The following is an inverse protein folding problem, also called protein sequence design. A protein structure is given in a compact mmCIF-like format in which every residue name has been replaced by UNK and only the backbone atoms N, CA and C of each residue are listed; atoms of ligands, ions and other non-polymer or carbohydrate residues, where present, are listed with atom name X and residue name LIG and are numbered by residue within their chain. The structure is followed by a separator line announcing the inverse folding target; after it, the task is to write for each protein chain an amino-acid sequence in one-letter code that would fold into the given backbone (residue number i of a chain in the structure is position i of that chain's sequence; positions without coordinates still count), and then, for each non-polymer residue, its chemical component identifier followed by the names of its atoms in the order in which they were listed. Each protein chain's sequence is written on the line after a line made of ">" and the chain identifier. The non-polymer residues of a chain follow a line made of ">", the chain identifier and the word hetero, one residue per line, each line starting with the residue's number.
data_IF_886567753949
#
_entry.id   IF_886567753949
#
_cell.length_a   1.000
_cell.length_b   1.000
_cell.length_c   1.000
_cell.angle_alpha   90.00
_cell.angle_beta   90.00
_cell.angle_gamma   90.00
#
_symmetry.space_group_name_H-M   'P 1'
#
loop_
_entity.id
_entity.type
_entity.pdbx_description
1 polymer ?
#
# COMPACT_ATOMS: atom_id res chain seq x y z
N UNK A 1 51.13 -21.34 -44.21
CA UNK A 1 52.59 -20.90 -43.48
C UNK A 1 52.17 -19.30 -43.21
N UNK A 2 50.82 -18.91 -42.66
CA UNK A 2 50.74 -18.83 -41.31
C UNK A 2 51.55 -17.89 -40.35
N UNK A 3 50.84 -16.76 -39.82
CA UNK A 3 49.76 -16.62 -38.86
C UNK A 3 49.77 -14.85 -38.13
N UNK A 4 48.00 -14.48 -38.06
CA UNK A 4 47.66 -13.97 -37.07
C UNK A 4 47.11 -12.85 -37.60
N UNK A 5 45.60 -12.68 -38.56
CA UNK A 5 44.32 -13.13 -37.88
C UNK A 5 44.34 -13.15 -36.49
N UNK A 6 43.68 -12.23 -36.07
CA UNK A 6 43.17 -12.16 -34.54
C UNK A 6 43.65 -11.42 -33.36
N UNK A 7 43.38 -9.76 -33.54
CA UNK A 7 43.30 -9.75 -31.89
C UNK A 7 42.36 -8.78 -31.81
N UNK A 8 40.96 -8.52 -32.51
CA UNK A 8 39.26 -8.01 -32.19
C UNK A 8 39.01 -8.92 -30.75
N UNK A 9 39.89 -8.71 -29.67
CA UNK A 9 39.11 -9.10 -28.60
C UNK A 9 37.97 -8.83 -28.36
N UNK A 10 36.78 -8.05 -28.64
CA UNK A 10 35.70 -7.12 -28.71
C UNK A 10 35.62 -7.46 -27.03
N UNK A 11 35.50 -6.45 -26.60
CA UNK A 11 34.74 -6.24 -24.72
C UNK A 11 33.60 -6.39 -24.75
N UNK A 12 33.66 -8.02 -24.35
CA UNK A 12 32.22 -8.61 -23.71
C UNK A 12 31.45 -8.06 -23.18
N UNK A 13 30.65 -6.42 -23.03
CA UNK A 13 29.82 -5.98 -22.04
C UNK A 13 28.98 -7.04 -20.86
N UNK A 14 29.86 -7.60 -20.95
CA UNK A 14 29.31 -8.46 -19.71
C UNK A 14 28.00 -8.33 -18.62
N UNK A 15 27.18 -8.29 -18.53
CA UNK A 15 25.58 -8.10 -17.67
C UNK A 15 25.78 -8.54 -16.46
N UNK A 16 26.50 -8.31 -15.52
CA UNK A 16 26.96 -8.91 -14.09
C UNK A 16 25.36 -8.71 -13.32
N UNK A 17 24.80 -9.40 -13.57
CA UNK A 17 23.70 -9.74 -12.41
C UNK A 17 24.04 -9.97 -10.49
N UNK A 18 23.39 -9.24 -9.97
CA UNK A 18 23.85 -8.62 -8.60
C UNK A 18 22.92 -9.72 -7.84
N UNK A 19 21.80 -9.27 -7.86
CA UNK A 19 20.84 -9.64 -7.00
C UNK A 19 19.26 -9.74 -7.95
N UNK A 20 18.58 -10.83 -7.88
CA UNK A 20 17.09 -11.12 -8.56
C UNK A 20 16.26 -11.40 -7.14
N UNK A 21 15.09 -10.71 -7.02
CA UNK A 21 14.32 -10.84 -5.83
C UNK A 21 12.75 -11.08 -6.76
N UNK A 22 12.22 -12.00 -5.82
CA UNK A 22 10.61 -12.37 -6.67
C UNK A 22 9.53 -11.04 -5.66
N UNK A 23 9.36 -10.24 -7.03
CA UNK A 23 8.59 -9.37 -6.49
C UNK A 23 7.49 -9.93 -6.15
N UNK A 24 6.74 -10.46 -6.36
CA UNK A 24 5.42 -11.42 -5.34
C UNK A 24 5.85 -11.63 -4.02
N UNK A 25 7.00 -12.23 -3.78
CA UNK A 25 7.75 -12.53 -2.20
C UNK A 25 7.71 -10.73 -1.43
N UNK A 26 8.22 -10.13 -2.44
CA UNK A 26 8.65 -8.63 -1.55
C UNK A 26 6.99 -8.65 -1.47
N UNK A 27 5.91 -8.35 -2.17
CA UNK A 27 4.81 -8.13 -1.76
C UNK A 27 3.96 -8.35 -0.60
N UNK A 28 4.34 -10.16 -0.33
CA UNK A 28 3.86 -10.77 0.66
C UNK A 28 4.22 -10.53 1.47
N UNK A 29 5.81 -10.54 2.13
CA UNK A 29 6.73 -9.87 3.21
C UNK A 29 5.99 -8.46 3.89
N UNK A 30 5.54 -7.71 2.12
CA UNK A 30 5.62 -6.22 3.10
C UNK A 30 4.09 -6.46 3.48
N UNK A 31 3.39 -7.11 3.68
CA UNK A 31 1.27 -7.19 4.43
C UNK A 31 1.77 -8.29 5.39
N UNK A 32 2.59 -9.21 5.67
CA UNK A 32 2.67 -10.19 6.61
C UNK A 32 2.93 -9.17 8.05
N UNK A 33 4.02 -8.74 7.65
CA UNK A 33 4.63 -7.62 8.85
C UNK A 33 3.78 -6.91 9.28
N UNK A 34 2.94 -6.01 9.07
CA UNK A 34 1.98 -5.05 9.66
C UNK A 34 0.60 -5.72 10.26
N UNK A 35 0.70 -6.60 8.92
CA UNK A 35 -0.28 -7.31 9.99
C UNK A 35 -0.10 -8.80 10.73
N UNK A 36 1.00 -9.30 11.03
CA UNK A 36 1.59 -10.05 12.34
C UNK A 36 1.77 -8.79 13.48
N UNK A 37 2.37 -7.63 13.04
CA UNK A 37 2.13 -6.89 14.12
C UNK A 37 1.47 -6.30 14.76
N UNK A 38 -0.15 -6.14 13.87
CA UNK A 38 -1.08 -5.59 14.42
C UNK A 38 -1.57 -6.68 15.31
N UNK A 39 -1.65 -8.17 15.05
CA UNK A 39 -2.12 -9.53 15.78
C UNK A 39 -1.58 -9.52 17.19
N UNK A 40 -0.14 -9.33 16.87
CA UNK A 40 0.27 -9.56 18.28
C UNK A 40 0.22 -8.13 18.79
N UNK A 41 0.20 -6.94 18.95
CA UNK A 41 -0.20 -5.52 19.67
C UNK A 41 -1.47 -6.43 20.14
N UNK A 42 -2.59 -6.64 19.59
CA UNK A 42 -3.67 -6.87 19.47
C UNK A 42 -4.19 -7.85 21.23
N UNK A 43 -3.36 -8.79 20.58
CA UNK A 43 -3.19 -9.86 21.87
C UNK A 43 -2.61 -9.66 23.06
N UNK A 44 -1.44 -9.06 22.92
CA UNK A 44 -0.47 -8.94 24.41
C UNK A 44 -1.16 -7.25 24.94
N UNK A 45 -1.88 -6.59 24.05
CA UNK A 45 -2.46 -5.14 24.54
C UNK A 45 -4.09 -5.90 25.60
N UNK A 46 -4.45 -6.56 25.17
CA UNK A 46 -5.79 -7.20 25.64
C UNK A 46 -5.26 -8.12 26.85
N UNK A 47 -4.78 -9.00 26.58
CA UNK A 47 -3.98 -9.67 27.79
C UNK A 47 -3.37 -9.13 29.00
N UNK A 48 -2.57 -7.59 28.79
CA UNK A 48 -1.79 -7.74 29.87
C UNK A 48 -2.20 -5.97 30.37
N UNK A 49 -2.83 -5.20 29.10
CA UNK A 49 -3.37 -3.75 29.29
C UNK A 49 -4.58 -3.39 28.91
N UNK A 50 -5.61 -4.40 29.59
CA UNK A 50 -6.98 -3.94 29.02
C UNK A 50 -7.51 -2.46 29.72
N UNK A 51 -7.37 -1.81 30.67
CA UNK A 51 -7.53 -0.95 31.09
C UNK A 51 -7.04 0.52 30.20
N UNK A 52 -5.88 0.27 30.08
CA UNK A 52 -5.19 1.15 28.90
C UNK A 52 -6.18 1.43 27.81
N UNK A 53 -6.08 0.44 26.93
CA UNK A 53 -6.97 -0.02 25.61
C UNK A 53 -8.44 0.46 25.56
N UNK A 54 -9.19 0.00 26.50
CA UNK A 54 -10.60 1.21 26.40
C UNK A 54 -11.07 1.79 27.08
N UNK A 55 -9.61 2.73 27.84
CA UNK A 55 -9.95 4.13 28.41
C UNK A 55 -10.39 5.39 26.88
N UNK A 56 -11.68 5.31 27.36
CA UNK A 56 -11.94 6.48 26.29
C UNK A 56 -12.87 7.50 27.24
N UNK A 57 -12.93 9.09 26.28
CA UNK A 57 -13.67 9.98 26.55
C UNK A 57 -14.94 9.91 27.35
N UNK A 58 -15.62 8.98 27.40
CA UNK A 58 -16.72 8.67 27.76
C UNK A 58 -16.96 7.56 28.81
N UNK A 59 -16.08 7.32 28.58
CA UNK A 59 -15.64 6.05 29.98
C UNK A 59 -16.66 4.71 30.02
N UNK A 60 -17.44 4.39 28.82
CA UNK A 60 -18.35 3.91 29.09
C UNK A 60 -18.15 2.00 28.28
N UNK A 61 -18.89 0.93 28.83
CA UNK A 61 -18.38 -0.03 28.49
C UNK A 61 -18.27 -0.65 26.68
N UNK A 62 -16.96 -1.53 26.20
CA UNK A 62 -16.69 -1.26 25.28
C UNK A 62 -15.64 -2.78 25.27
N UNK A 63 -15.82 -3.49 24.19
CA UNK A 63 -14.89 -4.72 23.87
C UNK A 63 -13.36 -4.49 22.71
N UNK A 64 -13.97 -4.62 21.66
CA UNK A 64 -13.06 -4.17 20.88
C UNK A 64 -11.83 -2.73 21.16
N UNK A 65 -11.11 -2.95 21.47
CA UNK A 65 -10.22 -1.76 21.17
C UNK A 65 -10.06 -1.07 20.20
N UNK A 66 -9.69 0.51 19.93
CA UNK A 66 -9.15 0.75 18.59
C UNK A 66 -7.57 0.53 18.11
N UNK A 67 -7.39 0.41 16.75
CA UNK A 67 -5.77 0.00 15.92
C UNK A 67 -4.87 1.45 16.90
N UNK A 68 -5.84 2.48 16.92
CA UNK A 68 -4.69 3.28 17.99
C UNK A 68 -4.46 3.17 19.18
N UNK A 69 -5.31 2.44 20.07
CA UNK A 69 -5.08 2.40 21.45
C UNK A 69 -4.12 1.14 21.90
N UNK A 70 -4.16 -0.11 20.66
CA UNK A 70 -3.49 -1.08 21.21
C UNK A 70 -2.09 -0.89 20.25
N UNK A 71 -2.28 -0.06 19.18
CA UNK A 71 -0.13 0.50 18.60
C UNK A 71 0.03 1.38 19.23
N UNK A 72 -0.57 2.37 20.41
CA UNK A 72 -0.13 3.58 21.14
C UNK A 72 0.25 2.88 22.70
N UNK A 73 0.22 1.99 22.63
CA UNK A 73 0.82 1.36 23.99
C UNK A 73 1.74 1.15 24.23
N UNK A 74 2.47 1.24 25.32
CA UNK A 74 4.04 0.26 25.14
C UNK A 74 3.95 -1.01 25.97
N UNK A 75 4.70 -2.12 25.78
CA UNK A 75 5.69 -1.89 24.40
C UNK A 75 5.13 -2.32 22.93
N UNK A 76 3.80 -2.43 22.42
CA UNK A 76 3.03 -2.64 21.18
C UNK A 76 3.53 -1.41 20.04
N UNK A 77 3.63 -0.28 20.96
CA UNK A 77 3.91 1.08 20.52
C UNK A 77 5.49 0.87 19.79
N UNK A 78 6.18 0.31 20.06
CA UNK A 78 7.85 -0.15 19.71
C UNK A 78 7.67 -1.15 18.79
N UNK A 79 7.02 -2.12 18.75
CA UNK A 79 6.79 -3.27 17.57
C UNK A 79 6.37 -2.97 16.30
N UNK A 80 5.28 -2.17 16.67
CA UNK A 80 4.51 -1.11 15.85
C UNK A 80 5.27 -0.01 14.58
N UNK A 81 6.07 0.85 15.26
CA UNK A 81 6.72 1.49 14.57
C UNK A 81 7.40 0.43 13.76
N UNK A 82 8.38 -0.31 14.30
CA UNK A 82 9.71 -1.54 13.89
C UNK A 82 8.64 -1.55 12.64
N UNK A 83 7.00 -2.66 12.64
CA UNK A 83 6.25 -3.25 11.47
C UNK A 83 6.38 -2.27 10.36
N UNK A 84 5.99 -0.99 10.47
CA UNK A 84 5.86 -0.04 9.61
C UNK A 84 6.98 0.81 9.37
N UNK A 85 7.79 0.78 10.01
CA UNK A 85 9.14 1.36 9.03
C UNK A 85 9.43 0.38 8.20
N UNK A 86 10.05 -1.46 8.49
CA UNK A 86 10.21 -2.04 7.27
C UNK A 86 9.49 -2.17 6.68
N UNK A 87 7.80 -1.80 6.73
CA UNK A 87 7.11 -1.86 5.47
C UNK A 87 6.62 -0.28 4.63
N UNK A 88 7.54 0.50 4.70
CA UNK A 88 7.47 1.93 3.84
C UNK A 88 8.11 1.63 2.82
N UNK A 89 9.71 1.51 2.66
CA UNK A 89 10.48 1.06 1.66
C UNK A 89 9.98 -0.13 0.65
N UNK A 90 9.41 -1.22 0.83
CA UNK A 90 8.71 -2.07 -0.33
C UNK A 90 7.35 -1.21 -1.12
N UNK A 91 6.55 -0.44 0.18
CA UNK A 91 5.37 0.08 -0.15
C UNK A 91 5.77 1.25 -1.49
N UNK A 92 7.08 2.11 -1.29
CA UNK A 92 7.73 2.84 -2.19
C UNK A 92 7.80 2.28 -3.34
N UNK A 93 8.76 1.38 -3.32
CA UNK A 93 8.98 0.50 -4.20
C UNK A 93 7.93 0.06 -5.58
N UNK A 94 6.63 -0.59 -5.02
CA UNK A 94 5.00 -0.68 -5.39
C UNK A 94 4.63 0.45 -6.54
N UNK A 95 4.50 1.62 -5.29
CA UNK A 95 4.20 2.73 -6.05
C UNK A 95 5.03 2.86 -7.28
N UNK A 96 5.87 3.48 -7.27
CA UNK A 96 6.59 3.35 -8.56
C UNK A 96 7.04 2.33 -9.46
N UNK A 97 6.52 0.70 -9.46
CA UNK A 97 6.18 0.18 -10.34
C UNK A 97 5.04 0.13 -10.81
N UNK A 98 3.67 0.52 -9.98
CA UNK A 98 3.05 0.89 -10.66
C UNK A 98 2.84 1.86 -11.45
N UNK A 99 3.74 2.95 -11.34
CA UNK A 99 3.86 3.89 -12.01
C UNK A 99 4.24 3.77 -13.47
N UNK A 100 5.40 2.97 -13.45
CA UNK A 100 6.62 2.81 -14.41
C UNK A 100 5.32 1.69 -15.55
N UNK A 101 4.51 0.94 -14.85
CA UNK A 101 4.10 0.06 -15.43
C UNK A 101 2.60 0.77 -16.01
N UNK A 102 1.37 1.45 -15.58
CA UNK A 102 0.73 2.06 -16.41
C UNK A 102 1.01 3.20 -17.24
N UNK A 103 2.23 3.82 -17.26
CA UNK A 103 2.56 4.75 -17.91
C UNK A 103 3.27 4.15 -19.34
N UNK A 104 3.71 3.01 -18.96
CA UNK A 104 4.57 2.41 -20.17
C UNK A 104 3.30 1.81 -21.23
N UNK A 105 2.23 1.17 -20.57
CA UNK A 105 0.72 0.86 -21.37
C UNK A 105 0.35 2.07 -22.56
N UNK A 106 0.13 3.11 -21.57
CA UNK A 106 0.07 4.02 -22.58
C UNK A 106 0.14 4.56 -23.74
N UNK A 107 1.42 4.31 -24.10
CA UNK A 107 2.17 4.49 -25.48
C UNK A 107 2.42 6.47 -25.55
N UNK A 108 3.52 6.65 -26.65
CA UNK A 108 3.94 7.87 -26.54
C UNK A 108 2.93 8.86 -27.40
N UNK A 109 1.89 8.67 -28.05
CA UNK A 109 1.12 9.39 -28.89
C UNK A 109 0.22 10.39 -28.39
N UNK A 110 0.44 11.75 -28.82
CA UNK A 110 -0.21 13.02 -28.07
C UNK A 110 -1.60 12.99 -28.28
N UNK A 111 -1.78 12.39 -28.12
CA UNK A 111 -3.73 12.33 -27.53
C UNK A 111 -4.30 13.22 -26.30
N UNK A 112 -5.31 13.95 -26.54
CA UNK A 112 -5.83 14.99 -25.43
C UNK A 112 -6.37 13.94 -24.03
N UNK A 113 -6.69 12.86 -24.61
CA UNK A 113 -7.01 11.68 -23.63
C UNK A 113 -5.68 10.99 -22.84
N UNK A 114 -4.91 10.47 -23.85
CA UNK A 114 -3.39 10.44 -23.01
C UNK A 114 -3.18 11.28 -22.11
N UNK A 115 -3.47 12.38 -22.47
CA UNK A 115 -2.37 13.75 -21.46
C UNK A 115 -3.48 13.65 -20.07
N UNK A 116 -4.43 13.29 -20.39
CA UNK A 116 -5.37 13.60 -18.59
C UNK A 116 -5.45 11.86 -18.57
N UNK A 117 -4.98 10.63 -18.77
CA UNK A 117 -4.55 9.46 -18.31
C UNK A 117 -3.62 9.46 -17.39
N UNK A 118 -2.13 10.37 -18.34
CA UNK A 118 -1.18 10.15 -17.68
C UNK A 118 -0.74 11.38 -16.47
N UNK A 119 -1.99 12.12 -16.97
CA UNK A 119 -2.11 13.25 -15.34
C UNK A 119 -2.78 12.85 -14.36
N UNK A 120 -4.08 11.60 -14.35
CA UNK A 120 -4.71 10.57 -13.52
C UNK A 120 -3.48 9.70 -12.91
N UNK A 121 -2.60 9.13 -14.01
CA UNK A 121 -1.62 8.25 -13.09
C UNK A 121 -0.44 8.99 -11.82
N UNK A 122 -0.10 10.50 -12.72
CA UNK A 122 1.12 11.21 -11.47
C UNK A 122 -0.27 11.39 -10.35
N UNK A 123 -1.21 11.70 -10.49
CA UNK A 123 -1.97 11.78 -8.94
C UNK A 123 -2.25 10.83 -8.24
N UNK A 124 -2.57 9.81 -8.93
CA UNK A 124 -2.27 8.35 -8.44
C UNK A 124 -1.12 7.71 -7.67
N UNK A 125 -0.06 8.07 -8.07
CA UNK A 125 1.07 7.33 -7.58
C UNK A 125 1.39 8.29 -6.19
N UNK A 126 1.17 9.57 -6.65
CA UNK A 126 1.21 11.30 -4.93
C UNK A 126 0.47 10.89 -4.18
N UNK A 127 -0.69 10.54 -4.32
CA UNK A 127 -1.69 10.43 -2.92
C UNK A 127 -0.92 8.96 -2.83
N UNK A 128 -0.74 7.57 -3.16
CA UNK A 128 -0.24 6.58 -2.87
C UNK A 128 1.11 7.11 -1.40
N UNK A 129 2.10 7.97 -2.62
CA UNK A 129 3.33 8.67 -1.34
C UNK A 129 2.24 9.63 -0.44
N UNK A 130 1.54 10.12 -0.65
CA UNK A 130 0.87 11.14 0.64
C UNK A 130 0.66 9.94 2.05
N UNK A 131 -0.45 9.14 1.60
CA UNK A 131 -0.78 7.57 2.17
C UNK A 131 -0.10 7.03 2.43
N UNK A 132 1.39 6.75 2.43
CA UNK A 132 2.42 6.34 2.94
C UNK A 132 2.66 7.15 4.05
N UNK A 133 3.23 8.43 3.52
CA UNK A 133 3.48 9.14 4.75
C UNK A 133 2.59 9.43 6.10
N UNK A 134 1.55 9.49 5.46
CA UNK A 134 0.56 9.48 6.34
C UNK A 134 0.00 8.31 7.66
N UNK A 135 0.25 7.37 7.04
CA UNK A 135 0.40 5.89 7.37
C UNK A 135 1.83 6.33 8.75
N UNK A 136 2.68 6.42 7.90
CA UNK A 136 4.07 6.40 9.14
C UNK A 136 3.90 7.79 10.05
N UNK A 137 3.18 9.14 9.52
CA UNK A 137 2.28 9.95 10.91
C UNK A 137 1.35 9.58 11.82
N UNK A 138 0.91 8.68 11.38
CA UNK A 138 -0.42 8.16 12.47
C UNK A 138 0.65 6.62 13.42
N UNK A 139 1.07 6.57 13.05
CA UNK A 139 2.21 5.30 13.51
C UNK A 139 3.00 6.33 14.68
N UNK A 140 3.94 7.30 14.91
CA UNK A 140 4.61 8.05 15.05
C UNK A 140 3.91 9.02 15.91
N UNK A 141 2.42 9.52 15.00
CA UNK A 141 2.65 10.47 16.93
C UNK A 141 1.37 9.61 16.87
N UNK A 142 1.52 9.18 18.35
CA UNK A 142 0.15 8.51 19.25
C UNK A 142 -0.84 9.03 19.41
N UNK A 143 -2.12 8.86 19.46
CA UNK A 143 -3.33 9.22 20.16
C UNK A 143 -3.14 9.75 21.40
N UNK A 144 -2.50 8.98 22.44
CA UNK A 144 -2.00 9.07 23.41
C UNK A 144 -1.19 10.21 23.44
N UNK A 145 -0.27 11.02 22.92
CA UNK A 145 0.70 12.00 22.43
C UNK A 145 0.21 13.29 22.50
N UNK A 146 -0.53 12.89 21.05
CA UNK A 146 -1.26 14.20 20.61
C UNK A 146 -2.45 14.09 19.43
N UNK A 147 -3.71 13.97 20.37
CA UNK A 147 -4.81 13.49 19.55
C UNK A 147 -5.21 14.35 18.86
N UNK A 148 -5.04 15.35 18.78
CA UNK A 148 -6.05 16.50 17.61
C UNK A 148 -4.98 16.27 16.16
N UNK A 149 -3.41 16.15 16.40
CA UNK A 149 -2.73 16.15 15.67
C UNK A 149 -2.96 14.73 14.24
N UNK A 150 -3.03 13.24 15.90
CA UNK A 150 -3.43 11.91 15.32
C UNK A 150 -4.40 11.86 14.42
N UNK A 151 -5.47 12.47 14.33
CA UNK A 151 -6.95 12.25 14.27
C UNK A 151 -6.51 13.21 13.13
N UNK A 152 -6.26 14.15 12.93
CA UNK A 152 -6.10 15.16 11.42
C UNK A 152 -5.30 14.03 10.48
N UNK A 153 -4.24 13.61 10.78
CA UNK A 153 -3.54 13.00 10.31
C UNK A 153 -4.00 11.31 9.30
N UNK A 154 -5.05 10.84 10.79
CA UNK A 154 -5.96 9.54 10.12
C UNK A 154 -6.97 9.96 9.12
N UNK A 155 -7.39 11.10 9.19
CA UNK A 155 -8.62 11.64 8.13
C UNK A 155 -7.58 11.72 6.91
N UNK A 156 -6.66 12.56 6.85
CA UNK A 156 -5.71 12.75 5.60
C UNK A 156 -5.34 11.33 5.48
N UNK A 157 -4.83 10.48 5.71
CA UNK A 157 -4.46 8.90 5.61
C UNK A 157 -5.91 7.94 4.79
N UNK A 158 -6.99 8.04 5.64
CA UNK A 158 -8.75 7.97 5.08
C UNK A 158 -8.79 8.50 3.68
N UNK A 159 -8.81 9.78 3.78
CA UNK A 159 -8.93 10.84 2.10
C UNK A 159 -8.28 10.05 0.91
N UNK A 160 -6.90 10.01 1.28
CA UNK A 160 -5.73 9.90 0.55
C UNK A 160 -5.75 8.63 -0.13
N UNK A 161 -5.66 7.12 1.05
CA UNK A 161 -6.33 5.76 0.61
C UNK A 161 -7.27 5.40 -0.22
N UNK A 162 -8.37 6.16 0.24
CA UNK A 162 -10.31 5.98 -0.47
C UNK A 162 -9.95 6.62 -1.77
N UNK A 163 -9.51 7.40 -2.26
CA UNK A 163 -9.32 8.33 -3.59
C UNK A 163 -8.03 7.77 -4.03
N UNK A 164 -7.21 6.92 -3.40
CA UNK A 164 -6.11 6.02 -4.50
C UNK A 164 -6.60 4.85 -4.81
N UNK A 165 -7.69 4.36 -4.44
CA UNK A 165 -8.03 3.42 -4.34
C UNK A 165 -9.11 3.55 -5.73
N UNK A 166 -10.11 4.40 -5.73
CA UNK A 166 -10.82 5.03 -6.65
C UNK A 166 -10.08 5.32 -7.82
N UNK A 167 -9.01 5.79 -7.91
CA UNK A 167 -8.22 6.43 -9.25
C UNK A 167 -7.40 5.23 -9.31
N UNK A 168 -7.51 4.60 -8.94
CA UNK A 168 -6.95 2.98 -9.23
C UNK A 168 -7.56 2.07 -9.83
N UNK A 169 -8.43 2.07 -9.65
CA UNK A 169 -9.76 1.65 -10.45
C UNK A 169 -10.07 2.18 -11.57
N UNK A 170 -10.38 3.54 -11.86
CA UNK A 170 -10.31 4.39 -12.79
C UNK A 170 -9.17 4.07 -14.12
N UNK A 171 -7.84 4.33 -13.73
CA UNK A 171 -6.61 3.88 -14.11
C UNK A 171 -6.68 2.43 -14.85
N UNK A 172 -7.08 1.47 -14.09
CA UNK A 172 -6.68 0.22 -14.30
C UNK A 172 -8.47 0.15 -15.64
N UNK A 173 -9.00 0.55 -15.09
CA UNK A 173 -9.91 0.28 -16.68
C UNK A 173 -9.61 0.98 -17.84
N UNK A 174 -9.27 2.62 -17.94
CA UNK A 174 -8.81 3.29 -18.49
C UNK A 174 -7.44 1.85 -19.67
N UNK A 175 -6.75 1.67 -19.15
CA UNK A 175 -5.74 1.18 -19.23
C UNK A 175 -5.45 -0.42 -19.85
N UNK A 176 -6.48 -0.91 -19.07
CA UNK A 176 -6.83 -2.19 -19.94
C UNK A 176 -8.53 -1.94 -20.03
N UNK A 177 -8.84 -1.65 -21.69
CA UNK A 177 -9.92 -1.45 -22.42
C UNK A 177 -10.76 -3.07 -22.69
N UNK A 178 -9.78 -3.66 -23.14
CA UNK A 178 -10.02 -5.12 -23.54
C UNK A 178 -9.23 -5.98 -21.79
N UNK A 179 -9.80 -6.51 -20.67
CA UNK A 179 -9.74 -7.35 -19.67
C UNK A 179 -9.04 -9.22 -20.53
N UNK A 180 -8.49 -9.39 -19.76
CA UNK A 180 -8.33 -10.98 -19.94
C UNK A 180 -8.88 -11.03 -18.35
N UNK A 181 -8.99 -12.70 -18.86
CA UNK A 181 -9.80 -13.57 -17.25
C UNK A 181 -9.23 -12.70 -15.53
N UNK A 182 -7.57 -12.85 -15.77
CA UNK A 182 -6.65 -12.47 -14.94
C UNK A 182 -6.82 -10.86 -14.30
N UNK A 183 -6.56 -10.42 -15.42
CA UNK A 183 -7.23 -8.87 -14.59
C UNK A 183 -8.69 -8.44 -14.36
N UNK A 184 -9.65 -8.65 -15.26
CA UNK A 184 -10.89 -9.16 -14.77
C UNK A 184 -11.21 -9.61 -13.49
N UNK A 185 -10.67 -10.49 -12.76
CA UNK A 185 -10.23 -11.02 -11.53
C UNK A 185 -10.39 -9.95 -10.34
N UNK A 186 -8.60 -9.34 -10.86
CA UNK A 186 -7.96 -8.34 -9.98
C UNK A 186 -8.70 -6.93 -10.17
N UNK A 187 -9.25 -6.55 -10.88
CA UNK A 187 -10.19 -5.97 -11.27
C UNK A 187 -11.36 -5.75 -10.22
N UNK A 188 -12.37 -6.84 -9.72
CA UNK A 188 -13.68 -7.60 -8.90
C UNK A 188 -12.84 -7.19 -7.58
N UNK A 189 -11.72 -8.21 -7.45
CA UNK A 189 -11.15 -8.12 -5.69
C UNK A 189 -10.43 -6.45 -5.70
N UNK A 190 -9.89 -5.62 -6.38
CA UNK A 190 -10.06 -4.22 -5.80
C UNK A 190 -11.34 -3.72 -5.89
N UNK A 191 -12.58 -4.02 -6.56
CA UNK A 191 -13.49 -3.32 -6.63
C UNK A 191 -14.58 -3.78 -4.85
N UNK A 192 -14.66 -4.82 -4.45
CA UNK A 192 -15.09 -5.32 -3.55
C UNK A 192 -14.33 -4.26 -2.54
N UNK A 193 -12.85 -4.66 -2.42
CA UNK A 193 -11.91 -4.00 -1.49
C UNK A 193 -12.58 -2.70 -1.12
N UNK A 194 -12.76 -1.85 -2.34
CA UNK A 194 -13.23 -0.48 -2.13
C UNK A 194 -14.33 -0.25 -1.89
N UNK A 195 -15.48 -0.71 -2.45
CA UNK A 195 -16.87 -0.89 -1.81
C UNK A 195 -17.18 -1.27 0.03
N UNK A 196 -15.95 -2.50 -0.10
CA UNK A 196 -15.97 -2.72 1.85
C UNK A 196 -15.12 -1.28 2.42
N UNK A 197 -14.72 -0.68 1.65
CA UNK A 197 -13.55 -0.02 2.84
C UNK A 197 -14.71 1.65 2.54
N UNK A 198 -15.65 1.83 1.84
CA UNK A 198 -16.45 2.98 1.66
C UNK A 198 -17.10 2.58 3.00
N UNK A 199 -18.36 1.53 2.85
CA UNK A 199 -19.46 1.19 4.19
C UNK A 199 -18.87 0.59 5.38
N UNK A 200 -17.35 0.69 5.78
CA UNK A 200 -16.89 0.85 6.54
C UNK A 200 -16.57 2.41 7.08
N UNK A 201 -15.90 2.89 5.94
CA UNK A 201 -15.69 4.00 6.16
C UNK A 201 -17.13 5.19 7.00
N UNK A 202 -18.54 4.81 6.21
CA UNK A 202 -19.60 5.37 6.79
C UNK A 202 -20.09 5.06 7.92
N UNK A 203 -20.26 3.09 8.47
CA UNK A 203 -19.96 2.84 9.88
C UNK A 203 -19.22 3.63 10.69
N UNK A 204 -17.68 3.95 10.54
CA UNK A 204 -16.76 4.25 11.20
C UNK A 204 -17.04 5.76 11.53
N UNK A 205 -17.50 6.38 10.41
CA UNK A 205 -17.93 8.06 10.94
C UNK A 205 -19.36 8.04 11.63
N UNK A 206 -20.44 7.07 11.15
CA UNK A 206 -21.81 7.21 12.41
C UNK A 206 -21.35 7.03 13.80
N UNK A 207 -20.32 5.47 13.99
CA UNK A 207 -20.55 5.45 14.95
C UNK A 207 -19.21 6.43 16.30
N UNK A 208 -18.60 6.59 15.68
CA UNK A 208 -17.63 8.17 16.33
C UNK A 208 -18.91 8.72 16.55
N UNK A 209 -19.84 9.31 15.90
CA UNK A 209 -20.31 10.25 15.97
C UNK A 209 -21.53 10.36 17.16
N UNK A 210 -21.90 9.25 17.32
CA UNK A 210 -22.58 7.93 18.43
C UNK A 210 -22.01 7.98 19.94
N UNK A 211 -20.68 7.65 19.46
CA UNK A 211 -19.80 7.65 20.77
C UNK A 211 -19.86 9.11 21.43
N UNK A 212 -19.27 10.17 20.57
CA UNK A 212 -18.85 11.25 20.68
C UNK A 212 -19.89 12.16 21.45
N UNK A 213 -21.22 12.14 20.92
CA UNK A 213 -21.94 13.08 20.88
C UNK A 213 -23.45 12.44 22.07
N UNK A 214 -23.51 10.91 22.28
CA UNK A 214 -24.17 10.18 23.28
C UNK A 214 -23.90 9.03 23.60
N UNK A 215 -22.45 9.23 24.00
CA UNK A 215 -21.55 8.27 25.03
C UNK A 215 -22.35 6.52 25.16
N UNK A 216 -23.05 6.87 23.93
CA UNK A 216 -23.87 4.88 23.99
C UNK A 216 -22.35 3.82 24.18
N UNK A 217 -23.37 2.53 24.77
CA UNK A 217 -22.31 1.85 25.15
C UNK A 217 -22.11 0.84 23.94
N UNK A 218 -20.92 0.47 23.44
CA UNK A 218 -20.56 -0.29 22.26
C UNK A 218 -20.45 0.32 21.49
N UNK A 219 -20.22 1.89 21.16
CA UNK A 219 -20.51 2.65 20.14
C UNK A 219 -19.10 2.65 19.69
N UNK A 220 -18.30 2.68 20.41
CA UNK A 220 -16.74 3.04 20.18
C UNK A 220 -15.92 1.34 19.54
N UNK A 221 -16.78 0.59 19.92
CA UNK A 221 -16.54 -0.94 19.94
C UNK A 221 -16.42 -1.26 18.46
N UNK A 222 -17.82 -0.60 17.65
CA UNK A 222 -18.40 -0.65 16.32
C UNK A 222 -17.31 0.21 15.69
N UNK A 223 -17.18 1.64 16.38
CA UNK A 223 -16.19 1.97 15.63
C UNK A 223 -14.54 1.51 15.14
N UNK A 224 -13.94 0.80 16.59
CA UNK A 224 -12.94 -0.01 16.10
C UNK A 224 -12.86 -1.10 15.39
N UNK A 225 -14.39 -1.56 15.33
CA UNK A 225 -14.51 -2.47 14.30
C UNK A 225 -14.22 -2.05 12.65
N UNK A 226 -15.18 -1.10 12.39
CA UNK A 226 -15.33 -0.72 11.11
C UNK A 226 -13.44 -0.46 10.84
N UNK A 227 -12.75 0.48 11.69
CA UNK A 227 -11.57 0.70 11.58
C UNK A 227 -10.13 -0.75 11.10
N UNK A 228 -10.94 -2.13 12.03
CA UNK A 228 -10.03 -2.99 11.58
C UNK A 228 -10.29 -3.30 9.85
N UNK A 229 -11.73 -3.45 9.65
CA UNK A 229 -11.60 -3.83 8.70
C UNK A 229 -11.33 -2.75 7.23
N UNK A 230 -11.48 -1.60 7.81
CA UNK A 230 -10.79 -0.58 6.20
C UNK A 230 -9.07 -0.82 6.16
N UNK A 231 -8.27 -1.05 7.60
CA UNK A 231 -6.93 -1.76 8.11
C UNK A 231 -6.82 -2.96 7.10
N UNK A 232 -7.55 -3.13 7.06
CA UNK A 232 -7.11 -5.05 6.29
C UNK A 232 -7.44 -4.65 4.65
N UNK A 233 -9.00 -4.11 4.53
CA UNK A 233 -8.96 -4.07 3.15
C UNK A 233 -8.04 -3.40 2.40
N UNK A 234 -7.60 -2.03 3.47
CA UNK A 234 -6.14 -1.29 2.83
C UNK A 234 -4.92 -2.42 2.17
N UNK A 235 -4.79 -2.94 3.36
CA UNK A 235 -3.45 -4.28 3.08
C UNK A 235 -3.65 -5.11 1.85
N UNK A 236 -5.40 -5.66 1.85
CA UNK A 236 -5.61 -6.45 1.00
C UNK A 236 -5.46 -5.21 -0.36
N UNK A 237 -6.08 -4.64 -0.78
CA UNK A 237 -6.24 -3.56 -1.77
C UNK A 237 -4.36 -3.42 -2.31
N UNK A 238 -3.49 -3.47 -1.51
CA UNK A 238 -1.87 -3.05 -1.65
C UNK A 238 -1.62 -4.55 -2.55
N UNK A 239 -2.00 -5.73 -1.67
CA UNK A 239 -1.73 -6.91 -2.26
C UNK A 239 -2.29 -7.34 -3.57
N UNK A 240 -3.28 -6.72 -3.82
CA UNK A 240 -3.75 -7.49 -5.08
C UNK A 240 -2.71 -7.05 -6.43
N UNK A 241 -1.51 -6.78 -6.23
CA UNK A 241 -0.34 -6.24 -6.79
C UNK A 241 0.39 -7.51 -7.11
N UNK A 242 -0.14 -8.41 -7.00
CA UNK A 242 0.73 -9.91 -6.96
C UNK A 242 -0.44 -10.82 -7.95
N UNK A 243 -1.60 -10.35 -8.31
CA UNK A 243 -2.38 -10.57 -9.39
C UNK A 243 -2.22 -9.95 -10.67
N UNK A 244 -1.32 -9.08 -10.68
CA UNK A 244 -1.21 -7.93 -12.17
C UNK A 244 0.00 -8.33 -12.35
N UNK A 245 1.09 -9.08 -11.44
CA UNK A 245 2.02 -9.33 -11.55
C UNK A 245 2.82 -10.33 -10.71
N UNK A 246 2.52 -11.49 -11.44
CA UNK A 246 2.38 -12.80 -10.95
C UNK A 246 3.97 -13.61 -11.30
N UNK A 247 4.94 -13.19 -11.92
CA UNK A 247 5.74 -13.46 -12.29
C UNK A 247 7.26 -12.31 -12.40
N UNK A 248 7.02 -11.31 -11.93
CA UNK A 248 8.20 -10.21 -12.24
C UNK A 248 9.27 -10.37 -11.18
N UNK A 249 9.94 -9.88 -11.25
CA UNK A 249 11.33 -9.98 -10.67
C UNK A 249 11.97 -8.64 -10.21
N UNK A 250 12.72 -8.24 -9.40
CA UNK A 250 13.32 -7.15 -9.45
C UNK A 250 14.55 -7.63 -9.35
N UNK A 251 15.09 -7.06 -9.91
CA UNK A 251 17.01 -7.17 -10.73
C UNK A 251 17.91 -6.09 -10.80
N UNK A 252 18.80 -6.24 -9.78
CA UNK A 252 19.90 -5.36 -10.31
C UNK A 252 21.42 -5.51 -10.68
N UNK A 253 21.33 -5.20 -11.66
CA UNK A 253 22.47 -5.58 -12.38
C UNK A 253 23.54 -4.39 -12.87
N UNK A 254 25.08 -4.65 -13.25
CA UNK A 254 25.87 -3.54 -13.76
C UNK A 254 25.40 -4.20 -15.54
N UNK A 255 26.10 -3.11 -16.33
CA UNK A 255 26.03 -2.94 -17.97
C UNK A 255 25.19 -3.41 -18.76
N UNK A 256 23.53 -3.12 -17.89
CA UNK A 256 22.02 -2.85 -18.62
C UNK A 256 22.03 -1.19 -19.63
N UNK A 257 22.64 -0.57 -19.35
CA UNK A 257 22.55 0.38 -20.19
C UNK A 257 22.85 0.19 -22.06
N UNK A 258 23.91 -1.10 -22.55
CA UNK A 258 24.65 -1.44 -23.32
C UNK A 258 23.42 -2.49 -24.27
N UNK A 259 22.21 -2.79 -23.12
CA UNK A 259 21.06 -2.95 -23.83
C UNK A 259 19.78 -1.76 -23.51
N UNK A 260 20.21 -1.14 -23.14
CA UNK A 260 18.94 0.22 -23.95
C UNK A 260 19.58 0.84 -25.15
N UNK A 261 21.03 0.70 -25.61
CA UNK A 261 21.20 1.28 -26.79
C UNK A 261 21.26 0.47 -27.84
N UNK A 262 20.69 -0.88 -27.68
CA UNK A 262 20.01 -1.58 -28.65
C UNK A 262 18.76 -1.56 -28.85
N UNK A 263 17.83 -0.38 -28.58
CA UNK A 263 16.64 -0.39 -28.51
C UNK A 263 15.50 -0.85 -29.64
N UNK A 264 15.56 -2.20 -29.98
CA UNK A 264 14.39 -2.56 -31.43
C UNK A 264 13.82 -3.90 -30.47
N UNK A 265 14.66 -4.26 -29.36
CA UNK A 265 14.05 -5.26 -28.61
C UNK A 265 13.45 -5.19 -27.13
N UNK A 266 13.13 -4.04 -26.30
CA UNK A 266 12.39 -4.29 -25.34
C UNK A 266 11.02 -2.52 -25.42
N UNK A 267 10.06 -3.43 -26.35
CA UNK A 267 8.63 -3.30 -26.44
C UNK A 267 8.31 -4.03 -25.65
N UNK A 268 7.88 -3.57 -23.86
CA UNK A 268 6.99 -4.28 -22.59
C UNK A 268 5.59 -4.30 -23.90
N UNK A 269 5.36 -5.65 -23.69
CA UNK A 269 3.76 -5.91 -24.45
C UNK A 269 3.62 -6.19 -23.29
#
# INVERSE_FOLDING_TARGET
>A
MDTNVYSKVGAQNNIAVHIILSFRQICLVTVCLPLGGLIVCFITAYIFQQNDIHETHCRVYNIIPSISAITGISPQRYLWRICVAFHIGPRLLIASVYYAYYTSLLGHTTSDEQMKNNRLIRICYWLNIVEIAALCGVTYISNRENYPVHEKIFIVFMLCSLTYMLLTLQVFKEVHRDMTVSQAKSYLVKKILFITSIISTIGLLVFFAKHRLFCHKMAFSWFALCEYIIAIANMAFHVTVILDFPKEQLMIANGIDVLKSNSKIWKLN
#
